data_IF_099116490903
#
_entry.id   IF_099116490903
#
_cell.length_a   1.000
_cell.length_b   1.000
_cell.length_c   1.000
_cell.angle_alpha   90.00
_cell.angle_beta   90.00
_cell.angle_gamma   90.00
#
_symmetry.space_group_name_H-M   'P 1'
#
loop_
_entity.id
_entity.type
_entity.pdbx_description
1 polymer ?
#
# COMPACT_ATOMS: atom_id res chain seq x y z
N UNK A 1 21.29 -13.19 -11.65
CA UNK A 1 20.70 -11.82 -10.89
C UNK A 1 20.70 -11.03 -11.45
N UNK A 2 19.82 -10.33 -11.85
CA UNK A 2 19.84 -9.08 -12.42
C UNK A 2 20.18 -8.10 -11.39
N UNK A 3 20.78 -7.19 -11.76
CA UNK A 3 20.97 -5.80 -11.13
C UNK A 3 19.48 -4.96 -10.69
N UNK A 4 19.64 -4.95 -9.30
CA UNK A 4 17.99 -4.06 -8.88
C UNK A 4 18.72 -2.64 -8.33
N UNK A 5 18.16 -2.00 -9.27
CA UNK A 5 18.66 -0.36 -8.89
C UNK A 5 17.40 0.40 -7.81
N UNK A 6 17.79 0.60 -7.26
CA UNK A 6 16.66 1.65 -6.09
C UNK A 6 17.32 2.89 -6.69
N UNK A 7 15.70 3.84 -6.46
CA UNK A 7 16.18 5.29 -7.20
C UNK A 7 15.19 6.06 -6.11
N UNK A 8 15.17 7.12 -6.03
CA UNK A 8 13.96 8.10 -5.32
C UNK A 8 13.55 9.30 -5.77
N UNK A 9 12.45 9.77 -6.21
CA UNK A 9 11.75 10.88 -6.66
C UNK A 9 10.73 11.83 -5.87
N UNK A 10 10.80 12.55 -6.61
CA UNK A 10 9.93 13.48 -5.36
C UNK A 10 8.80 14.04 -6.49
N UNK A 11 8.90 12.97 -7.93
CA UNK A 11 7.31 13.66 -8.46
C UNK A 11 7.16 12.63 -8.61
N UNK A 12 5.38 12.44 -8.14
CA UNK A 12 4.55 10.89 -8.10
C UNK A 12 4.22 10.35 -9.58
N UNK A 13 4.25 10.49 -10.91
CA UNK A 13 4.26 10.72 -12.40
C UNK A 13 5.07 9.47 -11.99
N UNK A 14 6.30 9.09 -11.40
CA UNK A 14 6.95 7.36 -11.70
C UNK A 14 6.11 6.53 -11.46
N UNK A 15 4.98 6.34 -10.47
CA UNK A 15 3.94 5.62 -10.24
C UNK A 15 3.06 5.51 -11.36
N UNK A 16 2.75 5.87 -12.96
CA UNK A 16 2.15 6.07 -13.76
C UNK A 16 2.85 4.07 -14.03
N UNK A 17 1.38 3.29 -14.88
CA UNK A 17 1.68 1.96 -14.90
C UNK A 17 1.82 0.84 -13.83
N UNK A 18 2.18 1.56 -12.80
CA UNK A 18 2.32 0.40 -11.67
C UNK A 18 1.48 -0.02 -10.86
N UNK A 19 0.49 1.15 -10.91
CA UNK A 19 -1.30 0.89 -10.17
C UNK A 19 -2.59 0.45 -11.06
N UNK A 20 -3.13 -0.58 -10.50
CA UNK A 20 -4.05 -1.16 -10.98
C UNK A 20 -5.17 -0.19 -11.53
N UNK A 21 -5.97 -0.86 -12.83
CA UNK A 21 -6.47 0.21 -13.44
C UNK A 21 -8.07 0.32 -12.27
N UNK A 22 -8.41 -0.20 -11.54
CA UNK A 22 -9.10 -0.55 -10.64
C UNK A 22 -8.80 -0.90 -9.15
N UNK A 23 -7.44 -0.05 -9.30
CA UNK A 23 -7.30 0.27 -7.59
C UNK A 23 -8.05 1.75 -6.79
N UNK A 24 -7.98 1.62 -5.54
CA UNK A 24 -8.59 1.94 -4.66
C UNK A 24 -8.61 3.62 -4.63
N UNK A 25 -9.29 4.39 -4.72
CA UNK A 25 -9.49 5.94 -5.18
C UNK A 25 -7.90 6.44 -3.50
N UNK A 26 -7.32 5.38 -2.40
CA UNK A 26 -6.63 5.91 -2.27
C UNK A 26 -4.98 5.57 -3.03
N UNK A 27 -5.31 5.11 -3.78
CA UNK A 27 -4.03 4.34 -4.46
C UNK A 27 -3.22 4.92 -5.82
N UNK A 28 -4.36 5.92 -6.45
CA UNK A 28 -4.35 6.48 -7.38
C UNK A 28 -3.10 7.69 -7.45
N UNK A 29 -2.61 7.75 -8.47
CA UNK A 29 -1.84 8.72 -8.97
C UNK A 29 -2.22 10.13 -8.83
N UNK A 30 -3.55 10.31 -9.20
CA UNK A 30 -3.89 11.72 -8.94
C UNK A 30 -4.45 12.24 -7.63
N UNK A 31 -4.38 11.05 -6.62
CA UNK A 31 -4.53 11.33 -5.22
C UNK A 31 -3.08 11.37 -4.88
N UNK A 32 -2.19 11.22 -4.74
CA UNK A 32 -0.89 11.47 -4.41
C UNK A 32 -0.20 12.52 -5.47
N UNK A 33 -0.74 12.62 -6.30
CA UNK A 33 -0.78 14.28 -6.38
C UNK A 33 -1.04 15.07 -5.68
N UNK A 34 -2.16 15.17 -5.30
CA UNK A 34 -2.89 16.13 -4.52
C UNK A 34 -1.88 15.98 -3.10
N UNK A 35 -1.79 15.04 -2.96
CA UNK A 35 -1.05 15.21 -1.35
C UNK A 35 0.24 15.36 -1.71
N UNK A 36 1.34 15.08 -2.69
CA UNK A 36 2.31 16.28 -2.76
C UNK A 36 2.34 17.36 -3.05
N UNK A 37 1.17 18.23 -3.44
CA UNK A 37 0.98 20.13 -3.19
C UNK A 37 0.98 20.40 -1.28
N UNK A 38 0.83 19.27 -0.71
CA UNK A 38 0.97 19.03 0.75
C UNK A 38 1.85 19.33 1.36
N UNK A 39 2.72 18.12 1.29
CA UNK A 39 4.10 17.23 1.84
C UNK A 39 4.68 16.75 0.90
N UNK A 40 6.12 16.92 0.99
CA UNK A 40 6.98 16.34 0.09
C UNK A 40 6.75 15.17 0.17
N UNK A 41 6.74 14.44 -1.78
CA UNK A 41 6.75 13.22 -1.88
C UNK A 41 8.02 12.89 -1.80
N UNK A 42 8.14 11.58 -1.25
CA UNK A 42 9.28 10.40 -1.46
C UNK A 42 9.41 9.08 -2.43
N UNK A 43 9.05 8.90 -3.94
CA UNK A 43 8.54 7.95 -4.09
C UNK A 43 10.08 6.81 -4.02
N UNK A 44 9.86 5.68 -3.37
CA UNK A 44 11.29 5.05 -3.56
C UNK A 44 10.41 4.12 -4.90
N UNK A 45 11.79 3.58 -5.48
CA UNK A 45 11.18 2.69 -6.33
C UNK A 45 12.49 1.71 -7.05
N UNK A 46 11.88 0.18 -6.84
CA UNK A 46 13.07 -0.93 -7.61
C UNK A 46 12.98 -1.32 -8.84
N UNK A 47 13.72 -1.60 -9.61
CA UNK A 47 13.04 -2.13 -10.32
C UNK A 47 14.54 -3.27 -11.17
N UNK A 48 14.08 -4.64 -11.33
CA UNK A 48 14.93 -5.37 -12.25
C UNK A 48 15.16 -5.16 -13.93
N UNK A 49 14.21 -4.21 -14.54
CA UNK A 49 14.60 -4.45 -15.69
C UNK A 49 13.11 -4.63 -16.07
N UNK A 50 12.10 -5.91 -15.88
CA UNK A 50 10.90 -6.12 -16.49
C UNK A 50 10.31 -5.59 -15.76
N UNK A 51 10.58 -6.19 -13.97
CA UNK A 51 9.30 -6.00 -13.10
C UNK A 51 9.77 -4.24 -12.32
N UNK A 52 8.81 -3.95 -11.62
CA UNK A 52 9.47 -2.68 -10.63
C UNK A 52 8.31 -2.48 -9.79
N UNK A 53 8.51 -2.01 -8.13
CA UNK A 53 8.32 -2.19 -7.12
C UNK A 53 8.36 -0.65 -6.35
N UNK A 54 7.03 -0.27 -5.95
CA UNK A 54 7.44 1.37 -5.29
C UNK A 54 6.49 1.32 -4.38
N UNK A 55 7.13 2.53 -3.13
CA UNK A 55 6.87 2.83 -2.04
C UNK A 55 6.77 4.12 -1.78
N UNK A 56 5.10 4.21 -2.42
CA UNK A 56 4.76 6.11 -2.09
C UNK A 56 5.37 6.76 -0.72
N UNK A 57 6.16 7.34 -0.54
CA UNK A 57 6.64 8.16 1.60
C UNK A 57 6.69 9.62 1.02
N UNK A 58 7.07 9.84 2.78
CA UNK A 58 7.02 11.02 3.01
C UNK A 58 8.19 11.48 4.11
N UNK A 59 8.94 11.99 3.82
CA UNK A 59 9.75 12.23 5.18
C UNK A 59 9.09 13.31 6.12
N UNK A 60 9.05 12.96 7.29
CA UNK A 60 8.11 13.50 8.50
C UNK A 60 8.59 12.53 9.70
N UNK A 61 8.88 13.82 11.14
CA UNK A 61 9.07 13.41 12.44
C UNK A 61 10.34 12.49 12.28
N UNK A 62 10.94 12.92 11.85
CA UNK A 62 12.92 12.01 12.01
C UNK A 62 12.81 10.77 10.93
N UNK A 63 11.67 10.13 10.83
CA UNK A 63 12.02 9.18 10.20
C UNK A 63 10.47 8.86 8.63
N UNK A 64 10.74 7.96 8.07
CA UNK A 64 9.70 7.95 6.48
C UNK A 64 8.34 7.39 6.89
N UNK A 65 7.53 8.18 6.81
CA UNK A 65 5.92 7.66 6.87
C UNK A 65 5.20 7.36 5.50
N UNK A 66 4.14 7.12 5.24
CA UNK A 66 3.32 6.58 4.48
C UNK A 66 2.77 8.41 3.49
N UNK A 67 3.18 8.99 2.11
CA UNK A 67 2.64 9.71 1.45
C UNK A 67 1.20 9.23 1.58
N UNK A 68 0.15 9.44 2.35
CA UNK A 68 -0.82 9.41 3.02
C UNK A 68 -1.69 11.25 3.70
N UNK A 69 -3.02 10.71 4.12
CA UNK A 69 -3.44 11.84 4.78
C UNK A 69 -4.71 10.96 5.75
N UNK A 70 -4.82 11.82 6.96
CA UNK A 70 -5.56 11.52 7.96
C UNK A 70 -6.75 10.62 7.82
N UNK A 71 -7.42 10.78 6.42
CA UNK A 71 -8.93 10.17 5.97
C UNK A 71 -8.75 9.29 4.97
N UNK A 72 -6.95 8.88 4.89
CA UNK A 72 -7.06 7.67 3.52
C UNK A 72 -7.30 6.68 4.64
N UNK A 73 -7.95 5.23 4.42
CA UNK A 73 -8.28 4.50 4.85
C UNK A 73 -7.04 2.94 4.71
N UNK A 74 -6.60 3.58 3.59
CA UNK A 74 -5.27 2.15 3.15
C UNK A 74 -4.33 2.91 2.78
N UNK A 75 -3.12 2.37 2.93
CA UNK A 75 -2.16 2.65 1.61
C UNK A 75 -1.04 1.11 1.88
N UNK A 76 -0.80 1.45 0.71
CA UNK A 76 0.06 0.25 -0.29
C UNK A 76 1.16 0.63 -0.52
N UNK A 77 2.17 -0.84 -0.30
CA UNK A 77 3.21 -0.74 -2.15
C UNK A 77 2.59 -1.61 -3.10
N UNK A 78 3.21 -0.94 -4.31
CA UNK A 78 3.41 -1.27 -5.57
C UNK A 78 3.77 -2.29 -5.93
N UNK A 79 3.28 -3.33 -6.40
CA UNK A 79 4.38 -4.66 -6.48
C UNK A 79 3.60 -5.49 -7.15
N UNK A 80 4.38 -6.41 -8.19
CA UNK A 80 3.71 -7.57 -8.47
C UNK A 80 3.14 -8.65 -7.69
N UNK A 81 2.34 -9.73 -7.68
CA UNK A 81 2.19 -10.70 -6.37
C UNK A 81 2.79 -12.01 -7.31
N UNK A 82 4.33 -11.52 -6.91
CA UNK A 82 5.15 -12.66 -8.04
C UNK A 82 6.48 -12.80 -6.96
N UNK A 83 7.16 -14.06 -6.89
CA UNK A 83 8.74 -13.98 -5.97
C UNK A 83 9.32 -12.52 -6.72
N UNK A 84 9.43 -12.46 -8.01
CA UNK A 84 10.05 -11.09 -8.13
C UNK A 84 9.77 -9.66 -7.91
N UNK A 85 8.70 -9.14 -7.12
CA UNK A 85 7.82 -8.78 -6.77
C UNK A 85 8.21 -8.79 -5.23
N UNK A 86 8.25 -9.53 -4.32
CA UNK A 86 8.58 -9.99 -3.23
C UNK A 86 10.36 -9.86 -3.11
N UNK A 87 10.79 -9.90 -4.10
CA UNK A 87 12.49 -9.63 -4.13
C UNK A 87 12.73 -8.12 -4.29
N UNK A 88 11.80 -7.53 -4.78
CA UNK A 88 12.03 -6.06 -5.45
C UNK A 88 11.48 -4.96 -4.21
N UNK A 89 10.53 -5.87 -3.42
CA UNK A 89 10.36 -4.97 -2.07
C UNK A 89 11.48 -5.42 -0.97
N UNK A 90 11.81 -6.79 -1.28
CA UNK A 90 12.48 -7.00 0.33
C UNK A 90 14.31 -5.89 -0.23
N UNK A 91 14.55 -5.84 -1.87
CA UNK A 91 15.58 -4.84 -1.92
C UNK A 91 15.16 -3.30 -1.67
N UNK A 92 13.95 -3.00 -2.28
CA UNK A 92 13.86 -1.58 -1.44
C UNK A 92 13.86 -1.25 -0.17
N UNK A 93 13.60 -2.33 1.02
CA UNK A 93 13.46 -2.83 2.25
C UNK A 93 14.93 -2.49 3.14
N UNK A 94 16.17 -3.42 2.33
CA UNK A 94 17.29 -2.85 2.11
C UNK A 94 18.13 -1.40 1.63
N UNK A 95 17.66 -1.10 0.89
CA UNK A 95 18.06 0.06 0.75
C UNK A 95 17.72 1.43 1.09
N UNK A 96 16.19 1.35 1.68
CA UNK A 96 15.93 2.51 2.27
C UNK A 96 16.40 2.80 4.06
N UNK A 97 17.56 1.49 4.56
CA UNK A 97 18.45 1.73 5.35
C UNK A 97 19.11 3.35 5.23
N UNK A 98 19.86 3.24 4.06
CA UNK A 98 20.19 4.31 3.05
C UNK A 98 19.61 5.94 3.79
N UNK A 99 18.77 5.72 3.53
CA UNK A 99 17.28 6.88 3.98
C UNK A 99 17.30 7.13 5.42
N UNK A 100 16.76 6.50 5.83
CA UNK A 100 16.27 6.58 7.36
C UNK A 100 16.65 5.62 8.21
N UNK A 101 16.81 5.18 9.60
CA UNK A 101 16.75 4.60 10.66
C UNK A 101 15.40 3.99 11.37
N UNK A 102 14.45 4.48 10.92
CA UNK A 102 13.10 4.61 11.35
C UNK A 102 11.79 4.54 9.81
N UNK A 103 11.05 3.82 9.97
CA UNK A 103 10.11 3.45 8.82
C UNK A 103 8.98 3.06 10.02
N UNK A 104 8.10 3.55 9.74
CA UNK A 104 6.74 3.91 10.29
C UNK A 104 5.43 3.61 9.36
N UNK A 105 4.51 2.61 8.79
CA UNK A 105 3.26 2.70 7.93
C UNK A 105 2.07 2.54 8.06
N UNK A 106 1.38 2.81 7.68
CA UNK A 106 0.09 3.33 8.33
C UNK A 106 -1.02 3.97 6.99
N UNK A 107 -2.23 3.76 6.90
CA UNK A 107 -2.55 2.61 7.64
C UNK A 107 -2.30 1.34 6.63
N UNK A 108 -2.08 0.12 6.76
CA UNK A 108 -1.78 -0.89 5.88
C UNK A 108 -2.97 -2.06 6.17
N UNK A 109 -3.68 -2.46 5.01
CA UNK A 109 -4.51 -3.63 5.12
C UNK A 109 -4.05 -4.67 4.71
N UNK A 110 -4.59 -5.81 5.52
CA UNK A 110 -3.78 -7.43 5.33
C UNK A 110 -4.55 -8.13 4.28
N UNK A 111 -6.07 -7.63 4.18
CA UNK A 111 -7.32 -8.66 3.82
C UNK A 111 -6.80 -9.06 2.10
N UNK A 112 -5.88 -8.18 1.65
CA UNK A 112 -5.38 -8.59 0.46
C UNK A 112 -3.78 -8.70 0.86
N UNK A 113 -3.48 -9.14 2.16
CA UNK A 113 -1.84 -9.30 2.29
C UNK A 113 -0.75 -8.20 2.13
N UNK A 114 -1.62 -7.03 1.70
CA UNK A 114 -0.53 -6.02 1.60
C UNK A 114 0.82 -5.80 3.28
N UNK A 115 0.43 -5.81 4.34
CA UNK A 115 0.97 -5.96 5.79
C UNK A 115 1.85 -6.92 5.84
N UNK A 116 1.60 -8.24 5.40
CA UNK A 116 2.15 -9.29 5.67
C UNK A 116 3.21 -9.63 4.87
N UNK A 117 3.55 -9.08 3.21
CA UNK A 117 3.86 -8.62 2.36
C UNK A 117 5.18 -7.68 2.98
N UNK A 118 4.80 -6.61 3.18
CA UNK A 118 5.60 -5.74 3.60
C UNK A 118 6.84 -6.07 4.80
N UNK A 119 5.97 -6.65 6.20
CA UNK A 119 6.27 -7.16 6.96
C UNK A 119 7.49 -7.97 6.67
N UNK A 120 7.53 -8.96 6.05
CA UNK A 120 8.33 -10.10 5.26
C UNK A 120 9.63 -9.77 4.68
N UNK A 121 8.99 -8.68 3.73
CA UNK A 121 10.42 -7.68 2.71
C UNK A 121 10.96 -7.43 3.78
N UNK A 122 10.83 -6.44 5.19
CA UNK A 122 11.36 -5.50 5.93
C UNK A 122 12.12 -6.74 6.84
N UNK A 123 11.70 -7.39 7.25
CA UNK A 123 12.23 -8.74 7.90
C UNK A 123 13.24 -9.11 7.43
N UNK A 124 13.06 -9.81 5.88
CA UNK A 124 14.33 -10.44 4.96
C UNK A 124 15.56 -9.24 4.64
N UNK A 125 15.19 -7.78 4.68
CA UNK A 125 16.02 -6.78 4.89
C UNK A 125 16.70 -6.30 5.76
N UNK A 126 16.56 -7.15 6.79
CA UNK A 126 17.29 -7.43 8.49
C UNK A 126 16.93 -6.13 9.01
N UNK A 127 15.79 -5.51 9.22
CA UNK A 127 14.77 -4.97 9.99
C UNK A 127 14.10 -5.40 11.35
N UNK A 128 14.55 -4.75 12.37
CA UNK A 128 13.75 -4.85 13.37
C UNK A 128 11.84 -4.81 13.25
N UNK A 129 11.21 -5.45 13.05
CA UNK A 129 9.73 -5.31 12.09
C UNK A 129 8.50 -5.36 13.68
N UNK A 130 7.96 -4.64 13.97
CA UNK A 130 6.43 -4.89 14.88
C UNK A 130 5.28 -3.95 14.24
N UNK A 131 4.49 -5.15 14.24
CA UNK A 131 3.06 -4.88 13.45
C UNK A 131 2.43 -4.93 14.95
N UNK A 132 0.87 -3.96 14.54
CA UNK A 132 0.24 -3.89 15.48
C UNK A 132 -0.98 -3.67 14.51
N UNK A 133 -2.30 -4.05 15.06
CA UNK A 133 -3.70 -3.32 14.55
C UNK A 133 -3.42 -1.88 14.89
N UNK A 134 -4.19 -1.11 14.16
CA UNK A 134 -4.25 0.66 14.50
C UNK A 134 -5.40 1.05 13.82
N UNK A 135 -6.09 -0.03 13.34
CA UNK A 135 -7.65 0.28 12.91
C UNK A 135 -8.37 -0.76 12.59
N UNK A 136 -9.63 -1.09 12.10
CA UNK A 136 -10.60 -2.01 11.21
C UNK A 136 -11.71 -1.31 10.09
N UNK A 137 -11.18 -2.20 9.02
CA UNK A 137 -12.30 -1.78 7.94
C UNK A 137 -12.97 -3.33 7.69
N UNK A 138 -14.64 -2.47 7.56
CA UNK A 138 -15.61 -3.40 7.40
C UNK A 138 -15.58 -3.75 5.99
N UNK A 139 -14.92 -4.56 5.05
CA UNK A 139 -15.29 -4.90 3.80
C UNK A 139 -16.23 -5.81 3.18
N UNK A 140 -17.18 -5.66 2.74
CA UNK A 140 -18.01 -6.88 1.94
C UNK A 140 -17.59 -6.80 0.50
N UNK A 141 -17.07 -8.50 -0.15
CA UNK A 141 -16.73 -8.57 -0.60
C UNK A 141 -18.38 -8.97 -1.89
N UNK A 142 -18.27 -8.41 -2.79
CA UNK A 142 -19.58 -8.37 -3.56
C UNK A 142 -19.33 -9.75 -4.21
N UNK A 143 -18.35 -10.04 -4.59
CA UNK A 143 -18.51 -11.40 -5.60
C UNK A 143 -19.50 -12.11 -6.92
N UNK A 144 -19.92 -11.17 -7.73
CA UNK A 144 -20.39 -10.71 -8.23
C UNK A 144 -21.55 -10.92 -7.68
N UNK A 145 -22.22 -10.93 -6.57
CA UNK A 145 -23.63 -10.68 -6.40
C UNK A 145 -24.70 -10.02 -6.29
N UNK A 146 -26.06 -9.83 -7.00
CA UNK A 146 -27.30 -8.70 -6.94
C UNK A 146 -27.40 -8.36 -5.68
N UNK A 147 -27.57 -6.90 -5.80
CA UNK A 147 -27.98 -6.51 -4.46
C UNK A 147 -29.10 -7.64 -3.57
N UNK A 148 -30.45 -8.23 -4.29
CA UNK A 148 -31.69 -8.85 -4.48
C UNK A 148 -31.00 -10.24 -3.53
N UNK A 149 -30.19 -10.58 -4.08
CA UNK A 149 -29.13 -12.21 -3.75
C UNK A 149 -28.54 -11.36 -2.05
N UNK A 150 -27.83 -10.69 -2.06
CA UNK A 150 -27.14 -10.32 -0.59
C UNK A 150 -28.46 -9.95 0.27
N UNK A 151 -29.01 -8.77 0.26
CA UNK A 151 -30.32 -8.59 1.08
C UNK A 151 -30.93 -10.10 1.59
N UNK A 152 -31.35 -11.10 0.32
CA UNK A 152 -32.24 -11.95 1.18
C UNK A 152 -31.54 -13.09 2.04
N UNK A 153 -29.99 -12.71 1.50
CA UNK A 153 -29.16 -13.64 2.97
C UNK A 153 -29.10 -12.72 4.12
N UNK A 154 -28.96 -11.83 4.40
CA UNK A 154 -29.18 -10.94 5.65
C UNK A 154 -30.25 -11.05 6.92
N UNK A 155 -29.79 -11.70 8.25
CA UNK A 155 -30.51 -11.85 8.76
C UNK A 155 -31.85 -11.26 9.00
N UNK A 156 -32.97 -11.77 9.51
CA UNK A 156 -34.29 -11.20 9.58
C UNK A 156 -34.92 -9.86 10.24
N UNK A 157 -33.54 -9.40 11.30
CA UNK A 157 -33.61 -8.75 11.81
C UNK A 157 -33.20 -7.16 11.06
N UNK A 158 -32.44 -7.27 10.14
CA UNK A 158 -31.47 -6.35 9.43
C UNK A 158 -32.15 -6.72 8.36
N UNK A 159 -33.40 -7.25 7.68
CA UNK A 159 -33.86 -6.89 6.43
C UNK A 159 -35.12 -6.07 7.36
N UNK A 160 -35.68 -6.47 8.46
CA UNK A 160 -36.92 -5.55 8.93
C UNK A 160 -36.47 -3.93 9.65
N UNK A 161 -34.94 -3.75 9.68
CA UNK A 161 -34.55 -2.56 10.18
C UNK A 161 -34.52 -1.76 9.10
N UNK A 162 -34.29 -2.01 7.62
CA UNK A 162 -34.27 -1.06 6.43
C UNK A 162 -35.44 -0.78 5.81
N UNK A 163 -36.32 -1.32 6.36
CA UNK A 163 -38.07 -1.39 5.69
C UNK A 163 -38.60 0.31 6.55
N UNK A 164 -37.96 0.37 7.80
CA UNK A 164 -38.50 1.57 8.23
C UNK A 164 -38.02 2.85 7.96
#
# INVERSE_FOLDING_TARGET
MTAIAASYHDRVNVLQGMIPADASPFDRPEWFALLAERKPALLALASDGEHSAALPLTRANGRLEPLTHWYSFTWRQFAPISFEGEHLLTSLARDLRRQSHRVTLWPIPDEDGSATRLETAFRSAGWKVYREQCDVNHVLAVKGRSFTEYWAARPGRMRTTLKR
#
